data_IF_912693355277
#
_entry.id   IF_912693355277
#
_cell.length_a   1.000
_cell.length_b   1.000
_cell.length_c   1.000
_cell.angle_alpha   90.00
_cell.angle_beta   90.00
_cell.angle_gamma   90.00
#
_symmetry.space_group_name_H-M   'P 1'
#
loop_
_entity.id
_entity.type
_entity.pdbx_description
1 polymer ?
#
# COMPACT_ATOMS: atom_id res chain seq x y z
N UNK A 1 0.49 5.97 -18.30
CA UNK A 1 0.31 5.66 -16.53
C UNK A 1 -0.67 5.97 -15.92
N UNK A 2 -0.95 5.59 -14.56
CA UNK A 2 -1.99 5.56 -14.00
C UNK A 2 -1.69 7.22 -13.33
N UNK A 3 -3.52 7.78 -13.70
CA UNK A 3 -3.51 9.02 -13.03
C UNK A 3 -4.60 9.22 -11.97
N UNK A 4 -5.01 7.58 -11.50
CA UNK A 4 -6.01 7.93 -10.28
C UNK A 4 -5.26 6.91 -9.51
N UNK A 5 -6.30 6.73 -8.44
CA UNK A 5 -5.63 5.59 -6.99
C UNK A 5 -6.90 4.51 -7.87
N UNK A 6 -7.54 4.92 -8.52
CA UNK A 6 -8.50 3.06 -9.02
C UNK A 6 -7.41 2.79 -10.24
N UNK A 7 -7.19 3.45 -11.02
CA UNK A 7 -6.19 2.89 -12.18
C UNK A 7 -4.97 2.04 -11.33
N UNK A 8 -4.55 2.52 -10.07
CA UNK A 8 -3.65 1.87 -9.44
C UNK A 8 -3.90 0.42 -8.84
N UNK A 9 -5.05 0.61 -8.30
CA UNK A 9 -5.83 -0.47 -7.76
C UNK A 9 -6.19 -1.68 -8.63
N UNK A 10 -6.51 -0.83 -10.24
CA UNK A 10 -7.28 -1.92 -10.56
C UNK A 10 -6.19 -2.90 -11.18
N UNK A 11 -5.22 -1.89 -11.64
CA UNK A 11 -3.27 -2.33 -11.95
C UNK A 11 -3.22 -3.62 -11.22
N UNK A 12 -3.23 -3.17 -9.86
CA UNK A 12 -2.46 -4.56 -8.79
C UNK A 12 -3.75 -5.02 -8.86
N UNK A 13 -4.64 -5.47 -8.72
CA UNK A 13 -5.85 -5.94 -9.09
C UNK A 13 -5.36 -6.94 -10.09
N UNK A 14 -4.98 -6.97 -11.81
CA UNK A 14 -5.14 -7.30 -12.73
C UNK A 14 -3.60 -8.53 -12.53
N UNK A 15 -2.66 -8.06 -11.91
CA UNK A 15 -1.57 -8.61 -11.57
C UNK A 15 -1.56 -9.88 -10.45
N UNK A 16 -2.41 -9.12 -9.47
CA UNK A 16 -2.81 -10.27 -8.42
C UNK A 16 -3.36 -11.33 -8.08
N UNK A 17 -4.46 -10.77 -9.66
CA UNK A 17 -5.37 -12.20 -10.65
C UNK A 17 -5.06 -13.06 -11.31
N UNK A 18 -3.46 -12.27 -11.67
CA UNK A 18 -2.60 -13.16 -12.56
C UNK A 18 -2.02 -14.52 -11.45
N UNK A 19 -1.31 -13.87 -10.45
CA UNK A 19 -0.83 -14.72 -9.28
C UNK A 19 -2.07 -15.61 -9.15
N UNK A 20 -2.82 -14.97 -9.01
CA UNK A 20 -4.28 -16.36 -8.23
C UNK A 20 -4.72 -17.19 -9.32
N UNK A 21 -4.40 -16.86 -10.76
CA UNK A 21 -4.58 -18.21 -11.74
C UNK A 21 -4.06 -19.06 -12.05
N UNK A 22 -2.45 -18.50 -11.61
CA UNK A 22 -0.95 -19.78 -11.56
C UNK A 22 -1.34 -20.23 -10.57
N UNK A 23 -1.67 -19.31 -9.35
CA UNK A 23 -1.86 -20.53 -8.08
C UNK A 23 -3.15 -21.53 -8.38
N UNK A 24 -4.15 -21.28 -8.74
CA UNK A 24 -5.26 -21.89 -9.57
C UNK A 24 -5.25 -22.99 -10.07
N UNK A 25 -3.67 -23.04 -11.42
CA UNK A 25 -3.74 -24.03 -12.00
C UNK A 25 -2.69 -25.29 -11.34
N UNK A 26 -1.71 -24.72 -10.32
CA UNK A 26 -1.19 -25.65 -9.73
C UNK A 26 -1.89 -26.34 -8.87
N UNK A 27 -3.45 -26.19 -8.05
CA UNK A 27 -4.39 -26.74 -7.41
C UNK A 27 -5.50 -27.43 -8.05
N UNK A 28 -5.72 -26.94 -9.31
CA UNK A 28 -6.60 -27.62 -10.27
C UNK A 28 -6.77 -29.25 -10.32
N UNK A 29 -5.19 -29.58 -10.39
CA UNK A 29 -5.12 -30.86 -10.78
C UNK A 29 -5.84 -32.19 -9.55
N UNK A 30 -5.97 -31.21 -8.04
CA UNK A 30 -6.09 -31.72 -6.98
C UNK A 30 -7.87 -31.59 -6.84
N UNK A 31 -8.05 -30.43 -7.03
CA UNK A 31 -9.41 -30.05 -6.55
C UNK A 31 -10.35 -29.48 -7.37
N UNK A 32 -10.61 -30.50 -9.13
CA UNK A 32 -10.76 -29.79 -9.90
C UNK A 32 -12.53 -29.94 -10.18
N UNK A 33 -13.15 -30.48 -9.19
CA UNK A 33 -14.73 -30.56 -8.94
C UNK A 33 -15.44 -29.66 -8.10
N UNK A 34 -14.40 -29.45 -7.36
CA UNK A 34 -15.15 -29.05 -6.10
C UNK A 34 -15.41 -27.59 -6.00
N UNK A 35 -15.18 -26.52 -6.64
CA UNK A 35 -15.47 -25.21 -7.22
C UNK A 35 -16.62 -24.83 -7.77
N UNK A 36 -17.49 -24.33 -6.62
CA UNK A 36 -18.92 -23.97 -7.15
C UNK A 36 -18.64 -22.34 -7.66
N UNK A 37 -18.96 -21.54 -8.84
CA UNK A 37 -19.01 -20.35 -9.31
C UNK A 37 -18.81 -19.21 -8.10
N UNK A 38 -19.61 -19.43 -6.77
CA UNK A 38 -19.79 -18.29 -5.83
C UNK A 38 -18.76 -18.24 -4.74
N UNK A 39 -18.44 -19.74 -4.43
CA UNK A 39 -17.46 -19.71 -3.71
C UNK A 39 -15.94 -19.56 -4.03
N UNK A 40 -15.88 -19.53 -5.39
CA UNK A 40 -14.55 -19.67 -6.18
C UNK A 40 -14.48 -17.86 -6.35
N UNK A 41 -15.49 -17.12 -6.51
CA UNK A 41 -15.71 -15.74 -6.93
C UNK A 41 -15.49 -15.70 -5.44
N UNK A 42 -15.92 -15.47 -4.46
CA UNK A 42 -15.76 -15.21 -3.32
C UNK A 42 -14.33 -15.19 -2.94
N UNK A 43 -13.60 -16.85 -2.82
CA UNK A 43 -12.03 -16.77 -2.76
C UNK A 43 -11.35 -16.01 -3.53
N UNK A 44 -11.67 -16.18 -4.76
CA UNK A 44 -10.51 -15.38 -5.70
C UNK A 44 -10.92 -14.06 -5.38
N UNK A 45 -11.98 -13.09 -4.33
CA UNK A 45 -12.13 -11.94 -4.53
C UNK A 45 -10.85 -11.67 -3.00
N UNK A 46 -11.15 -12.80 -2.37
CA UNK A 46 -10.75 -12.35 -0.67
C UNK A 46 -8.81 -12.75 -0.98
N UNK A 47 -8.46 -14.04 -1.71
CA UNK A 47 -7.12 -13.98 -1.93
C UNK A 47 -6.74 -12.80 -3.03
N UNK A 48 -7.27 -11.90 -3.81
CA UNK A 48 -6.37 -10.95 -4.82
C UNK A 48 -6.77 -9.67 -3.84
N UNK A 49 -7.91 -9.56 -2.71
CA UNK A 49 -7.59 -8.30 -1.60
C UNK A 49 -6.80 -8.77 -0.75
N UNK A 50 -6.12 -9.66 -0.62
CA UNK A 50 -4.61 -9.71 0.77
C UNK A 50 -3.36 -9.65 0.00
N UNK A 51 -3.63 -10.36 -1.05
CA UNK A 51 -2.40 -10.22 -1.94
C UNK A 51 -2.36 -8.65 -2.77
N UNK A 52 -2.92 -8.09 -2.73
CA UNK A 52 -3.03 -6.78 -3.24
C UNK A 52 -2.69 -6.14 -2.10
N UNK A 53 -3.28 -6.09 -0.93
CA UNK A 53 -2.76 -5.43 0.19
C UNK A 53 -1.59 -5.62 0.90
N UNK A 54 -1.16 -7.08 0.52
CA UNK A 54 0.48 -7.29 1.44
C UNK A 54 1.21 -6.27 0.65
N UNK A 55 1.04 -6.63 -1.02
CA UNK A 55 1.98 -6.73 -1.87
C UNK A 55 2.31 -4.60 -1.77
N UNK A 56 0.89 -3.67 -2.12
CA UNK A 56 1.33 -2.42 -1.87
C UNK A 56 1.93 -2.18 -0.03
N UNK A 57 1.73 -2.94 0.55
CA UNK A 57 2.38 -2.55 1.85
C UNK A 57 3.73 -3.01 2.09
N UNK A 58 4.65 -3.68 1.30
CA UNK A 58 5.50 -4.36 1.31
C UNK A 58 6.28 -2.99 0.29
N UNK A 59 5.66 -2.17 -0.87
CA UNK A 59 6.34 -1.42 -1.52
C UNK A 59 6.36 -0.17 -1.02
N UNK A 60 5.73 0.16 0.09
CA UNK A 60 5.28 1.90 0.64
C UNK A 60 6.42 1.39 1.84
N UNK A 61 6.55 0.70 2.88
CA UNK A 61 6.94 0.46 3.83
C UNK A 61 8.53 0.20 3.34
N UNK A 62 8.63 -0.56 2.16
CA UNK A 62 10.33 -0.20 2.01
C UNK A 62 10.93 0.68 1.26
N UNK A 63 9.97 1.84 0.80
CA UNK A 63 10.17 3.11 0.43
C UNK A 63 10.41 4.07 1.57
N UNK A 64 9.56 3.55 2.37
CA UNK A 64 9.46 5.00 3.80
C UNK A 64 10.28 4.13 4.41
N UNK A 65 11.18 3.01 4.65
CA UNK A 65 12.49 2.47 5.57
C UNK A 65 13.68 3.24 4.12
N UNK A 66 13.44 3.74 3.48
CA UNK A 66 14.99 4.60 3.15
C UNK A 66 15.14 6.20 3.42
N UNK A 67 14.01 6.28 4.25
CA UNK A 67 13.94 7.80 4.47
C UNK A 67 14.48 7.90 5.89
N UNK A 68 15.33 9.16 6.05
CA UNK A 68 15.99 10.43 6.83
C UNK A 68 14.69 9.34 8.29
N UNK A 69 16.15 8.98 9.81
CA UNK A 69 15.22 8.45 10.72
C UNK A 69 14.23 8.94 11.23
N UNK A 70 14.24 10.40 11.05
CA UNK A 70 13.01 11.19 11.63
C UNK A 70 12.11 11.21 11.20
N UNK A 71 11.93 11.58 9.47
CA UNK A 71 11.25 11.62 8.89
C UNK A 71 10.08 10.05 8.39
N UNK A 72 11.04 9.14 8.68
CA UNK A 72 10.97 7.89 8.63
C UNK A 72 9.80 7.60 9.84
N UNK A 73 9.75 8.10 10.42
CA UNK A 73 9.02 8.20 11.92
C UNK A 73 8.40 8.75 12.08
N UNK A 74 8.06 9.95 11.55
CA UNK A 74 6.66 10.95 10.74
C UNK A 74 5.81 10.27 10.57
N UNK A 75 6.39 9.52 8.62
CA UNK A 75 5.59 8.83 7.70
C UNK A 75 4.79 7.32 9.12
N UNK A 76 5.65 6.90 9.56
CA UNK A 76 5.38 5.23 10.01
C UNK A 76 4.27 5.84 11.30
N UNK A 77 4.42 7.14 12.33
CA UNK A 77 3.02 7.41 12.97
C UNK A 77 2.10 7.58 12.57
N UNK A 78 2.17 8.64 11.49
CA UNK A 78 0.61 8.67 10.31
C UNK A 78 -0.12 7.34 10.11
N UNK A 79 0.98 6.31 9.37
CA UNK A 79 0.33 4.85 9.07
C UNK A 79 0.00 4.30 10.13
N UNK A 80 0.02 4.49 11.67
CA UNK A 80 -0.59 4.24 12.53
C UNK A 80 -1.65 4.87 13.17
N UNK A 81 -2.04 5.56 12.03
CA UNK A 81 -3.26 6.64 12.60
C UNK A 81 -3.49 8.06 13.32
N UNK A 82 -2.00 8.34 13.85
CA UNK A 82 -1.64 9.28 14.40
C UNK A 82 -1.87 10.73 13.48
N UNK A 83 -2.57 11.69 14.02
CA UNK A 83 -2.30 13.07 12.86
C UNK A 83 -0.96 13.94 13.03
N UNK A 84 -0.98 14.82 12.62
CA UNK A 84 0.37 15.28 12.97
C UNK A 84 0.90 16.29 14.07
N UNK A 85 -0.86 16.69 14.92
CA UNK A 85 -0.56 17.02 16.15
C UNK A 85 -0.25 16.22 16.91
N UNK A 86 -0.41 14.96 17.33
CA UNK A 86 -0.22 13.59 17.69
C UNK A 86 1.50 13.63 17.58
N UNK A 87 1.70 13.67 16.35
CA UNK A 87 3.16 13.25 16.08
C UNK A 87 4.11 14.01 16.12
N UNK A 88 3.42 15.76 16.23
CA UNK A 88 4.52 16.54 16.64
C UNK A 88 4.73 16.50 18.27
N UNK A 89 3.86 15.75 19.57
CA UNK A 89 3.78 15.83 20.32
C UNK A 89 4.73 14.84 20.93
N UNK A 90 4.89 13.51 20.20
CA UNK A 90 5.35 12.29 20.14
C UNK A 90 6.76 12.46 20.03
N UNK A 91 7.40 13.45 19.36
CA UNK A 91 8.65 13.74 18.41
C UNK A 91 9.10 14.93 19.14
N UNK A 92 8.08 15.78 19.80
CA UNK A 92 8.74 16.94 20.83
C UNK A 92 9.21 18.27 19.59
N UNK A 93 8.51 18.20 18.77
CA UNK A 93 8.74 19.52 17.76
C UNK A 93 7.22 20.19 17.10
N UNK A 94 7.67 21.25 16.60
CA UNK A 94 6.10 21.72 16.10
C UNK A 94 5.14 21.30 14.84
N UNK A 95 4.03 21.29 14.65
CA UNK A 95 3.25 20.70 13.67
C UNK A 95 3.92 21.52 12.18
N UNK A 96 4.82 22.80 12.38
CA UNK A 96 5.26 23.25 10.85
C UNK A 96 6.27 22.22 10.65
N UNK A 97 7.24 21.83 11.68
CA UNK A 97 8.17 21.26 11.29
C UNK A 97 7.66 19.59 10.90
N UNK A 98 6.59 19.21 11.61
CA UNK A 98 6.24 18.03 10.79
C UNK A 98 5.76 18.04 9.11
N UNK A 99 4.82 19.31 8.89
CA UNK A 99 4.32 19.46 8.14
C UNK A 99 6.02 19.58 6.77
N UNK A 100 7.00 20.53 7.40
CA UNK A 100 8.16 20.50 6.23
C UNK A 100 9.03 19.58 6.03
N UNK A 101 9.01 18.30 6.83
CA UNK A 101 9.73 17.61 7.07
C UNK A 101 8.53 16.02 6.03
N UNK A 102 7.45 16.56 6.03
CA UNK A 102 6.35 14.96 5.70
C UNK A 102 6.86 15.81 4.05
N UNK A 103 7.25 17.18 3.55
CA UNK A 103 6.82 17.55 2.24
C UNK A 103 8.22 17.36 1.65
N UNK A 104 9.36 16.96 2.79
CA UNK A 104 10.67 16.87 1.86
C UNK A 104 10.75 15.28 1.58
N UNK A 105 9.96 14.25 2.47
CA UNK A 105 9.71 13.20 2.41
C UNK A 105 9.11 12.98 0.91
N UNK A 106 8.10 12.87 0.59
CA UNK A 106 7.22 13.26 -0.60
C UNK A 106 8.05 13.31 -1.94
N UNK A 107 8.91 14.46 -1.79
CA UNK A 107 10.17 14.44 -2.90
C UNK A 107 10.74 13.55 -2.67
N UNK A 108 11.24 12.83 -2.35
CA UNK A 108 12.17 11.40 -2.13
C UNK A 108 11.15 10.33 -2.46
N UNK A 109 10.16 10.18 -1.95
CA UNK A 109 9.33 9.10 -2.15
C UNK A 109 8.99 9.12 -3.97
N UNK A 110 9.37 10.23 -4.26
CA UNK A 110 8.35 10.61 -5.14
C UNK A 110 9.50 10.12 -6.63
N UNK A 111 10.96 9.51 -5.94
CA UNK A 111 11.65 8.76 -6.92
C UNK A 111 11.65 7.23 -7.02
N UNK A 112 11.10 6.68 -5.82
CA UNK A 112 11.13 5.57 -4.85
C UNK A 112 9.70 4.74 -5.50
N UNK A 113 8.99 5.88 -5.83
CA UNK A 113 7.79 5.45 -6.03
C UNK A 113 7.28 5.56 -7.61
N UNK A 114 5.93 4.77 -7.97
CA UNK A 114 5.19 5.19 -8.96
C UNK A 114 4.47 5.98 -8.72
N UNK A 115 3.65 7.19 -9.46
CA UNK A 115 2.76 7.99 -9.16
C UNK A 115 1.78 7.54 -8.64
N UNK A 116 1.09 6.12 -8.65
CA UNK A 116 0.07 5.72 -8.49
C UNK A 116 0.09 5.59 -7.14
N UNK A 117 0.75 4.59 -6.48
CA UNK A 117 1.50 4.27 -4.95
C UNK A 117 2.07 5.32 -4.59
N UNK A 118 2.54 6.30 -4.51
CA UNK A 118 2.68 7.78 -4.19
C UNK A 118 1.60 8.35 -3.46
N UNK A 119 0.20 8.05 -4.47
CA UNK A 119 -0.81 8.87 -4.41
C UNK A 119 -1.90 7.99 -3.41
N UNK A 120 -1.35 6.41 -3.74
CA UNK A 120 -1.88 5.21 -2.31
C UNK A 120 -1.44 6.56 -0.77
N UNK A 121 -0.38 5.96 -0.66
CA UNK A 121 0.51 6.47 0.87
C UNK A 121 0.20 7.47 1.07
N UNK A 122 -0.03 8.45 -0.08
CA UNK A 122 -0.57 9.98 0.34
C UNK A 122 -2.00 10.14 1.21
N UNK A 123 -2.69 9.60 1.21
CA UNK A 123 -4.33 8.78 1.33
C UNK A 123 -4.03 8.32 2.32
N UNK A 124 -3.46 7.43 2.49
CA UNK A 124 -3.02 6.63 3.62
C UNK A 124 -2.66 7.61 5.10
N UNK A 125 -1.95 8.36 4.71
CA UNK A 125 -0.85 9.32 5.48
C UNK A 125 -1.58 10.43 6.21
N UNK A 126 -2.05 11.31 5.33
CA UNK A 126 -2.76 11.95 5.37
C UNK A 126 -4.44 12.15 5.67
N UNK A 127 -4.86 11.56 6.60
CA UNK A 127 -6.46 11.36 6.96
C UNK A 127 -6.93 12.45 7.48
#
# INVERSE_FOLDING_TARGET
EFETEENAKAFLYTVARRIYLDHCKHQKIENQYQNRVNEENTEEYDFLKEVTRQEVSRILYDAVDKLPSQTRSIILLNLKGFNNTEVAERLGVSVNTIKSLKKSAYVTLRTLLSKDLLMILFVLVDK
#
